data_IF_503108877187
#
_entry.id   IF_503108877187
#
_cell.length_a   1.000
_cell.length_b   1.000
_cell.length_c   1.000
_cell.angle_alpha   90.00
_cell.angle_beta   90.00
_cell.angle_gamma   90.00
#
_symmetry.space_group_name_H-M   'P 1'
#
loop_
_entity.id
_entity.type
_entity.pdbx_description
1 polymer ?
#
# COMPACT_ATOMS: atom_id res chain seq x y z
N UNK A 1 -7.16 23.71 -12.26
CA UNK A 1 -7.82 22.78 -12.27
C UNK A 1 -9.33 23.51 -12.56
N UNK A 2 -10.34 22.65 -13.43
CA UNK A 2 -11.61 22.94 -13.66
C UNK A 2 -12.54 22.04 -13.11
N UNK A 3 -13.37 22.47 -11.79
CA UNK A 3 -14.22 21.38 -11.26
C UNK A 3 -15.75 21.82 -11.95
N UNK A 4 -16.98 20.86 -12.11
CA UNK A 4 -17.62 21.12 -12.37
C UNK A 4 -19.12 20.66 -11.66
N UNK A 5 -19.62 21.36 -11.44
CA UNK A 5 -21.11 20.95 -10.36
C UNK A 5 -21.99 21.49 -11.52
N UNK A 6 -22.87 20.28 -11.46
CA UNK A 6 -24.18 20.35 -11.84
C UNK A 6 -25.45 20.17 -10.56
N UNK A 7 -26.57 20.74 -10.91
CA UNK A 7 -27.86 21.05 -9.99
C UNK A 7 -27.53 21.92 -9.55
N UNK A 8 -27.14 23.65 -9.35
CA UNK A 8 -27.05 24.26 -8.10
C UNK A 8 -28.86 24.61 -7.73
N UNK A 9 -28.50 24.80 -6.46
CA UNK A 9 -29.46 25.25 -6.03
C UNK A 9 -29.48 26.67 -5.42
N UNK A 10 -30.34 27.29 -4.76
CA UNK A 10 -30.37 29.33 -4.78
C UNK A 10 -29.12 29.38 -3.46
N UNK A 11 -28.38 28.28 -2.65
CA UNK A 11 -27.60 28.22 -2.29
C UNK A 11 -26.74 27.06 -1.90
N UNK A 12 -24.92 27.36 -2.68
CA UNK A 12 -24.87 26.58 -2.83
C UNK A 12 -22.84 26.98 -1.59
N UNK A 13 -22.68 25.68 -0.43
CA UNK A 13 -21.63 25.99 0.27
C UNK A 13 -20.59 25.99 -0.41
N UNK A 14 -19.14 25.58 -0.78
CA UNK A 14 -18.16 25.24 -1.25
C UNK A 14 -17.12 25.29 0.22
N UNK A 15 -16.53 24.32 0.33
CA UNK A 15 -14.96 24.37 0.60
C UNK A 15 -13.96 25.71 0.47
N UNK A 16 -13.38 26.31 1.01
CA UNK A 16 -12.59 27.47 0.96
C UNK A 16 -11.71 26.76 -0.19
N UNK A 17 -11.31 27.60 -1.38
CA UNK A 17 -10.26 27.19 -2.73
C UNK A 17 -8.76 27.33 -1.62
N UNK A 18 -8.02 26.38 -1.92
CA UNK A 18 -6.53 26.36 -1.98
C UNK A 18 -5.86 27.23 -2.51
N UNK A 19 -6.36 27.83 -3.71
CA UNK A 19 -5.75 28.78 -4.83
C UNK A 19 -6.66 29.52 -5.41
N UNK A 20 -5.97 30.89 -5.91
CA UNK A 20 -6.77 31.85 -6.49
C UNK A 20 -7.86 31.46 -7.40
N UNK A 21 -8.94 31.50 -7.15
CA UNK A 21 -10.35 30.72 -7.45
C UNK A 21 -11.00 32.10 -8.26
N UNK A 22 -11.39 31.68 -9.63
CA UNK A 22 -12.75 32.47 -10.01
C UNK A 22 -14.04 31.87 -10.35
N UNK A 23 -15.12 31.83 -9.71
CA UNK A 23 -16.02 31.29 -9.97
C UNK A 23 -16.77 31.65 -11.48
N UNK A 24 -17.17 30.17 -12.04
CA UNK A 24 -17.92 31.10 -13.97
C UNK A 24 -19.27 30.43 -13.27
N UNK A 25 -20.15 30.46 -13.59
CA UNK A 25 -21.85 30.29 -13.35
C UNK A 25 -22.42 30.15 -14.99
N UNK A 26 -22.33 29.26 -15.47
CA UNK A 26 -23.10 28.94 -16.82
C UNK A 26 -24.65 28.69 -16.96
N UNK A 27 -25.11 28.82 -17.67
CA UNK A 27 -26.89 28.66 -18.02
C UNK A 27 -27.81 29.06 -17.61
N UNK A 28 -29.26 28.91 -17.93
CA UNK A 28 -30.24 29.50 -17.30
C UNK A 28 -31.45 27.99 -18.50
N UNK A 29 -31.93 27.68 -17.96
CA UNK A 29 -32.79 26.38 -18.37
C UNK A 29 -33.78 26.95 -19.39
N UNK A 30 -34.20 28.16 -19.14
CA UNK A 30 -35.10 28.82 -19.98
C UNK A 30 -34.65 29.17 -20.86
N UNK A 31 -33.76 30.12 -21.18
CA UNK A 31 -32.98 30.79 -21.79
C UNK A 31 -32.26 30.27 -22.73
N UNK A 32 -31.99 29.18 -22.82
CA UNK A 32 -31.12 28.22 -23.19
C UNK A 32 -31.73 27.43 -24.65
N UNK A 33 -33.34 27.57 -24.27
CA UNK A 33 -34.12 26.63 -25.17
C UNK A 33 -34.34 27.41 -26.61
N UNK A 34 -33.65 29.21 -26.41
CA UNK A 34 -33.88 30.12 -27.27
C UNK A 34 -32.35 30.64 -27.64
N UNK A 35 -31.37 29.92 -27.13
CA UNK A 35 -30.18 29.99 -27.80
C UNK A 35 -29.39 31.25 -26.40
N UNK A 36 -30.16 31.69 -26.12
CA UNK A 36 -29.64 32.77 -25.16
C UNK A 36 -28.97 32.11 -23.50
N UNK A 37 -27.95 31.54 -23.51
CA UNK A 37 -26.77 31.06 -22.37
C UNK A 37 -26.20 32.68 -22.11
N UNK A 38 -26.54 32.43 -20.30
CA UNK A 38 -25.66 33.59 -19.78
C UNK A 38 -24.66 33.16 -18.57
N UNK A 39 -23.63 33.71 -18.34
CA UNK A 39 -22.57 33.28 -17.96
C UNK A 39 -21.97 34.64 -17.14
N UNK A 40 -21.91 33.95 -15.89
CA UNK A 40 -21.82 35.15 -14.35
C UNK A 40 -20.21 34.52 -14.20
N UNK A 41 -19.63 35.77 -13.91
CA UNK A 41 -17.95 35.22 -13.97
C UNK A 41 -17.56 35.92 -12.35
N UNK A 42 -17.28 35.92 -11.25
CA UNK A 42 -16.87 36.77 -10.79
C UNK A 42 -15.39 37.12 -10.26
N UNK A 43 -15.14 38.07 -9.47
CA UNK A 43 -13.97 38.38 -9.54
C UNK A 43 -13.24 37.12 -8.67
N UNK A 44 -11.53 37.48 -9.04
CA UNK A 44 -10.50 36.58 -8.48
C UNK A 44 -11.09 36.86 -7.07
N UNK A 45 -10.91 35.50 -6.16
CA UNK A 45 -10.66 35.57 -4.96
C UNK A 45 -9.58 34.69 -4.28
N UNK A 46 -8.90 35.57 -3.92
CA UNK A 46 -7.75 35.00 -3.65
C UNK A 46 -7.08 34.86 -2.28
N UNK A 47 -6.97 33.67 -1.85
CA UNK A 47 -6.60 32.41 -0.93
C UNK A 47 -5.12 33.20 -0.15
N UNK A 48 -5.77 33.70 0.47
CA UNK A 48 -4.32 34.08 1.86
C UNK A 48 -4.54 33.83 3.21
N UNK A 49 -5.52 32.79 3.55
CA UNK A 49 -5.17 31.76 4.68
C UNK A 49 -4.29 30.86 4.89
N UNK A 50 -3.77 30.64 5.81
CA UNK A 50 -2.64 29.27 6.13
C UNK A 50 -3.73 28.39 6.16
N UNK A 51 -4.10 27.21 4.67
CA UNK A 51 -4.49 26.35 4.58
C UNK A 51 -3.87 25.70 3.76
N UNK A 52 -4.25 24.21 4.47
CA UNK A 52 -4.22 22.96 3.20
C UNK A 52 -5.15 22.05 3.27
N UNK A 53 -4.74 20.51 2.29
CA UNK A 53 -5.56 19.73 2.38
C UNK A 53 -4.63 18.62 2.15
N UNK A 54 -4.36 17.75 2.90
CA UNK A 54 -3.91 16.43 3.03
C UNK A 54 -4.31 15.32 2.70
N UNK A 55 -3.38 14.20 2.18
CA UNK A 55 -3.60 12.79 1.70
C UNK A 55 -2.54 11.51 2.05
N UNK A 56 -3.43 10.83 2.35
CA UNK A 56 -2.21 9.83 2.40
C UNK A 56 -2.59 8.36 1.97
N UNK A 57 -1.81 7.84 1.22
CA UNK A 57 -2.21 6.71 0.16
C UNK A 57 -0.67 5.73 0.15
N UNK A 58 -1.61 4.71 0.64
CA UNK A 58 -0.65 3.51 0.68
C UNK A 58 -0.39 2.43 -0.28
N UNK A 59 0.82 2.33 -0.81
CA UNK A 59 1.50 1.17 -1.72
C UNK A 59 0.89 -0.35 -1.48
N UNK A 60 0.19 -0.41 -2.08
CA UNK A 60 -0.76 -1.86 -1.96
C UNK A 60 0.39 -2.66 -2.55
N UNK A 61 0.33 -3.92 -1.89
CA UNK A 61 1.51 -5.32 -2.42
C UNK A 61 -0.05 -6.45 -2.97
N UNK A 62 -0.02 -6.33 -4.38
CA UNK A 62 -0.68 -7.68 -4.94
C UNK A 62 -0.07 -8.90 -4.80
N UNK A 63 -0.50 -9.66 -3.43
CA UNK A 63 0.14 -10.65 -3.24
C UNK A 63 -0.89 -11.19 -2.71
N UNK A 64 -1.18 -12.59 -3.13
CA UNK A 64 -2.08 -13.56 -2.17
C UNK A 64 -2.23 -14.26 -1.06
N UNK A 65 -0.69 -14.34 -0.64
CA UNK A 65 -0.19 -15.13 0.55
C UNK A 65 0.31 -14.63 1.65
N UNK A 66 0.29 -12.90 1.26
CA UNK A 66 0.34 -11.32 2.43
C UNK A 66 -0.98 -11.59 2.98
N UNK A 67 -1.31 -11.61 4.52
CA UNK A 67 -1.82 -11.80 5.49
C UNK A 67 -2.03 -10.00 6.10
N UNK A 68 -3.62 -9.63 6.60
CA UNK A 68 -3.68 -8.19 7.15
C UNK A 68 -3.61 -7.41 6.47
N UNK A 69 -3.28 -7.09 4.81
CA UNK A 69 -3.47 -5.74 4.35
C UNK A 69 -5.03 -5.52 4.52
N UNK A 70 -5.20 -4.39 5.60
CA UNK A 70 -6.36 -3.92 5.39
C UNK A 70 -6.68 -3.45 4.71
N UNK A 71 -8.12 -3.17 3.95
CA UNK A 71 -8.64 -2.47 2.95
C UNK A 71 -9.15 -1.25 3.00
N UNK A 72 -9.02 -0.87 4.53
CA UNK A 72 -9.76 1.44 4.66
C UNK A 72 -8.83 1.42 5.81
N UNK A 73 -7.64 0.80 6.12
CA UNK A 73 -6.72 1.20 7.20
C UNK A 73 -5.34 1.71 6.44
N UNK A 74 -4.69 2.19 7.17
CA UNK A 74 -3.01 2.47 6.98
C UNK A 74 -2.59 1.60 7.86
N UNK A 75 -1.33 0.99 7.11
CA UNK A 75 -0.57 -0.33 8.10
C UNK A 75 -1.09 -1.43 7.05
N UNK A 76 -1.24 -2.38 8.17
CA UNK A 76 -1.84 -4.12 8.50
C UNK A 76 -0.41 -4.41 8.46
N UNK A 77 0.26 -4.78 7.35
CA UNK A 77 1.52 -5.47 6.85
C UNK A 77 2.56 -4.76 6.72
N UNK A 78 3.58 -4.90 7.86
CA UNK A 78 5.09 -4.48 7.19
C UNK A 78 5.81 -5.14 6.56
N UNK A 79 6.60 -4.43 5.59
CA UNK A 79 6.90 -3.36 5.44
C UNK A 79 5.89 -2.50 4.83
N UNK A 80 5.41 -1.19 5.02
CA UNK A 80 3.85 -0.80 4.55
C UNK A 80 4.41 0.91 4.10
N UNK A 81 5.16 0.97 3.04
CA UNK A 81 5.17 2.31 2.39
C UNK A 81 3.81 3.24 2.16
N UNK A 82 4.17 4.56 2.95
CA UNK A 82 2.55 5.20 2.57
C UNK A 82 3.11 6.85 2.32
N UNK A 83 2.54 6.98 1.21
CA UNK A 83 2.80 7.94 0.47
C UNK A 83 2.01 9.26 1.18
N UNK A 84 2.94 10.22 1.74
CA UNK A 84 1.55 11.12 2.49
C UNK A 84 1.88 13.04 1.81
N UNK A 85 0.70 13.32 1.16
CA UNK A 85 1.00 14.45 0.36
C UNK A 85 0.13 15.83 0.79
N UNK A 86 1.17 16.77 0.97
CA UNK A 86 -0.24 18.41 0.67
C UNK A 86 -0.22 19.14 -0.14
N UNK A 87 -1.43 20.07 -0.05
CA UNK A 87 -2.02 20.70 -1.26
C UNK A 87 -1.76 22.04 -0.22
N UNK A 88 -1.01 23.25 -0.23
CA UNK A 88 -1.10 23.86 0.70
C UNK A 88 -1.13 25.30 -0.37
N UNK A 89 -1.86 26.34 0.39
CA UNK A 89 -2.12 27.99 0.23
C UNK A 89 -0.86 28.56 -0.25
N UNK A 90 -0.92 29.55 -1.23
CA UNK A 90 0.47 29.97 -1.03
C UNK A 90 1.39 30.75 0.47
N UNK A 91 0.15 31.06 1.42
CA UNK A 91 0.93 31.56 2.34
C UNK A 91 1.20 30.65 3.36
N UNK A 92 1.18 29.21 2.86
CA UNK A 92 1.98 28.39 3.93
C UNK A 92 3.48 28.75 3.22
N UNK A 93 4.46 29.09 4.40
CA UNK A 93 6.19 28.83 3.86
C UNK A 93 6.43 27.86 4.83
N UNK A 94 6.02 27.98 5.88
CA UNK A 94 6.78 26.59 6.46
C UNK A 94 5.57 25.49 6.60
N UNK A 95 6.07 24.30 6.00
CA UNK A 95 6.01 23.11 5.81
C UNK A 95 6.69 22.07 6.63
N UNK A 96 5.69 21.19 7.60
CA UNK A 96 6.13 20.26 8.48
C UNK A 96 5.49 18.97 8.21
N UNK A 97 5.56 17.61 8.22
CA UNK A 97 5.29 16.15 8.48
C UNK A 97 6.04 16.14 9.71
N UNK A 98 4.87 15.59 10.95
CA UNK A 98 5.56 15.40 12.22
C UNK A 98 4.91 13.12 12.17
N UNK A 99 5.78 12.57 12.42
CA UNK A 99 5.41 10.91 12.60
C UNK A 99 6.01 10.99 14.12
N UNK A 100 5.12 10.01 14.98
CA UNK A 100 4.97 10.16 16.60
C UNK A 100 4.90 8.09 16.78
N UNK A 101 5.20 8.34 17.61
CA UNK A 101 4.67 6.58 17.90
C UNK A 101 3.75 7.09 19.42
N UNK A 102 3.72 8.80 19.64
CA UNK A 102 2.66 8.92 21.14
C UNK A 102 1.68 9.55 19.74
N UNK A 103 0.35 9.35 20.51
CA UNK A 103 -1.06 10.07 19.92
C UNK A 103 -0.84 11.69 20.00
N UNK A 104 -0.59 11.68 21.36
CA UNK A 104 -0.47 13.43 21.79
C UNK A 104 0.91 14.04 21.60
N UNK A 105 1.76 13.26 19.88
CA UNK A 105 3.03 14.06 19.92
C UNK A 105 3.86 14.51 21.27
N UNK A 106 3.87 14.26 22.11
CA UNK A 106 4.56 14.75 23.35
C UNK A 106 6.10 14.47 23.12
N UNK A 107 6.19 13.11 21.98
CA UNK A 107 7.76 12.95 21.37
C UNK A 107 7.30 13.09 19.95
N UNK A 108 8.13 13.33 19.07
CA UNK A 108 8.30 13.23 17.46
C UNK A 108 9.67 12.32 16.57
N UNK A 109 9.09 11.58 16.41
CA UNK A 109 9.97 10.73 16.30
C UNK A 109 10.88 11.15 14.73
N UNK A 110 10.09 11.48 14.02
CA UNK A 110 10.80 12.45 12.76
C UNK A 110 9.96 13.33 12.00
N UNK A 111 10.45 13.97 11.39
CA UNK A 111 10.30 15.48 10.92
C UNK A 111 10.76 15.74 9.40
N UNK A 112 9.63 16.06 8.33
CA UNK A 112 9.52 16.02 7.30
C UNK A 112 9.37 17.95 6.73
N UNK A 113 10.41 18.43 5.85
CA UNK A 113 10.00 19.54 5.58
C UNK A 113 8.87 19.76 4.26
N UNK A 114 9.03 18.59 3.55
CA UNK A 114 8.50 18.40 1.83
C UNK A 114 7.20 18.17 2.05
N UNK A 115 6.64 18.94 0.83
CA UNK A 115 4.96 18.59 0.38
C UNK A 115 4.63 17.25 1.11
N UNK A 116 4.99 16.58 -0.12
CA UNK A 116 5.45 14.83 -0.21
C UNK A 116 6.41 14.18 0.58
N UNK A 117 6.32 13.24 0.87
CA UNK A 117 7.12 12.42 1.41
C UNK A 117 6.71 10.74 1.89
N UNK A 118 7.42 9.96 1.23
CA UNK A 118 7.11 8.33 1.72
C UNK A 118 7.80 7.98 2.49
N UNK A 119 6.87 7.46 3.80
CA UNK A 119 7.45 6.84 4.46
C UNK A 119 7.14 5.02 4.54
N UNK A 120 7.95 4.26 4.84
CA UNK A 120 8.04 2.91 5.35
C UNK A 120 8.30 2.84 6.39
N UNK A 121 6.96 1.50 7.39
CA UNK A 121 6.92 1.60 8.33
C UNK A 121 7.62 -0.23 8.37
N UNK A 122 8.44 -0.15 9.02
CA UNK A 122 8.85 -1.46 9.07
C UNK A 122 8.61 -2.35 10.33
N UNK A 123 8.94 -1.58 11.04
CA UNK A 123 8.61 -2.09 12.63
C UNK A 123 6.89 -1.94 13.27
N UNK A 124 6.72 -3.01 14.45
CA UNK A 124 5.36 -3.37 14.86
C UNK A 124 5.13 -2.03 15.13
N UNK A 125 3.97 -2.19 15.42
CA UNK A 125 3.28 -0.53 16.31
C UNK A 125 2.26 0.01 15.75
N UNK A 126 1.96 1.32 16.21
CA UNK A 126 0.71 2.12 16.18
C UNK A 126 1.62 3.55 15.91
N UNK A 127 1.51 4.17 14.74
CA UNK A 127 2.08 5.49 14.55
C UNK A 127 1.12 6.75 14.18
N UNK A 128 1.25 7.50 14.66
CA UNK A 128 0.25 8.97 14.23
C UNK A 128 1.20 9.91 13.70
N UNK A 129 0.19 10.54 12.46
CA UNK A 129 1.42 11.68 11.25
C UNK A 129 0.49 12.49 11.00
N UNK A 130 0.77 13.98 11.10
CA UNK A 130 -0.20 15.31 10.79
C UNK A 130 0.94 15.67 10.25
N UNK A 131 0.53 17.07 9.69
CA UNK A 131 1.53 17.90 8.74
C UNK A 131 0.54 19.05 9.48
N UNK A 132 2.21 20.12 9.80
CA UNK A 132 1.78 21.64 10.34
C UNK A 132 2.16 22.48 8.46
N UNK A 133 1.46 23.49 8.73
CA UNK A 133 1.58 24.86 7.95
C UNK A 133 1.56 25.70 8.48
N UNK A 134 2.61 26.77 8.50
CA UNK A 134 2.49 27.95 8.99
C UNK A 134 3.35 28.89 7.98
N UNK A 135 2.92 30.42 8.62
CA UNK A 135 3.58 31.48 7.94
C UNK A 135 4.92 32.17 8.35
N UNK A 136 5.60 32.62 7.46
CA UNK A 136 7.03 33.15 7.57
C UNK A 136 7.67 33.28 9.13
N UNK A 137 6.76 33.55 10.16
CA UNK A 137 6.94 34.20 11.75
C UNK A 137 6.55 33.09 12.39
N UNK A 138 5.85 32.07 12.12
CA UNK A 138 5.59 31.23 12.79
C UNK A 138 3.95 31.30 13.57
N UNK A 139 3.47 33.24 13.36
CA UNK A 139 2.66 33.70 14.14
C UNK A 139 1.24 33.02 13.97
N UNK A 140 0.95 32.29 12.84
CA UNK A 140 -0.24 31.92 12.42
C UNK A 140 -0.05 30.09 11.89
N UNK A 141 -0.36 29.23 12.47
CA UNK A 141 -0.24 27.83 12.52
C UNK A 141 -1.35 26.86 12.24
N UNK A 142 -1.45 25.91 11.04
CA UNK A 142 -2.44 25.07 11.16
C UNK A 142 -2.15 23.66 10.90
N UNK A 143 -2.77 22.86 11.39
CA UNK A 143 -2.34 21.42 11.80
C UNK A 143 -3.67 20.52 10.82
N UNK A 144 -3.25 19.74 10.30
CA UNK A 144 -4.31 18.27 9.52
C UNK A 144 -4.56 17.57 10.80
N UNK A 145 -5.78 16.61 10.27
CA UNK A 145 -6.01 15.31 10.98
C UNK A 145 -5.36 14.52 11.28
N UNK A 146 -5.18 13.87 12.16
CA UNK A 146 -3.81 12.77 12.39
C UNK A 146 -4.16 11.52 12.01
N UNK A 147 -3.01 11.07 10.92
CA UNK A 147 -3.42 9.65 10.49
C UNK A 147 -2.57 8.82 11.47
N UNK A 148 -3.67 7.50 11.82
CA UNK A 148 -2.86 6.69 12.32
C UNK A 148 -2.49 5.31 11.59
N UNK A 149 -1.64 5.11 12.02
CA UNK A 149 -0.63 3.86 11.03
C UNK A 149 -0.81 2.77 11.71
N UNK A 150 -0.99 1.43 11.62
CA UNK A 150 -1.13 0.50 12.66
C UNK A 150 -0.38 -0.94 12.03
N UNK A 151 1.02 -0.87 12.54
CA UNK A 151 1.31 -2.61 11.77
C UNK A 151 1.70 -3.57 13.08
N UNK A 152 0.60 -4.45 12.55
CA UNK A 152 0.42 -6.09 13.44
C UNK A 152 1.63 -6.65 13.48
N UNK A 153 1.11 -7.67 14.42
CA UNK A 153 2.44 -8.68 14.66
C UNK A 153 2.93 -9.19 13.39
N UNK A 154 3.96 -10.12 13.65
CA UNK A 154 4.37 -10.88 12.46
C UNK A 154 4.28 -12.60 12.47
N UNK A 155 3.86 -12.64 11.26
CA UNK A 155 3.37 -14.50 11.28
C UNK A 155 3.69 -15.45 10.12
N UNK A 156 4.50 -16.31 10.01
CA UNK A 156 5.07 -17.22 8.80
C UNK A 156 4.43 -18.29 9.46
N UNK A 157 3.74 -18.85 8.18
CA UNK A 157 3.40 -20.41 8.38
C UNK A 157 3.68 -21.03 6.72
N UNK A 158 4.19 -21.91 6.36
CA UNK A 158 4.57 -23.11 5.53
C UNK A 158 3.37 -24.09 5.70
N UNK A 159 3.09 -23.97 3.98
CA UNK A 159 2.42 -25.44 3.64
C UNK A 159 3.05 -26.56 3.43
N UNK A 160 2.65 -27.74 3.85
CA UNK A 160 3.53 -29.27 3.62
C UNK A 160 3.64 -29.91 2.55
N UNK A 161 2.48 -28.95 1.26
CA UNK A 161 2.09 -30.08 0.40
C UNK A 161 1.60 -28.72 -0.97
N UNK A 162 2.09 -29.04 -2.26
CA UNK A 162 1.60 -28.49 -3.41
C UNK A 162 1.54 -29.57 -4.76
N UNK A 163 0.34 -29.25 -5.19
CA UNK A 163 0.53 -29.86 -6.89
C UNK A 163 0.79 -29.43 -8.07
N UNK A 164 2.11 -28.95 -7.96
CA UNK A 164 1.92 -28.01 -9.68
C UNK A 164 1.24 -28.85 -11.03
N UNK A 165 0.68 -28.18 -12.01
CA UNK A 165 0.31 -28.81 -12.69
C UNK A 165 -0.99 -29.49 -12.64
N UNK A 166 -1.72 -29.91 -11.66
CA UNK A 166 -2.41 -30.82 -11.39
C UNK A 166 -4.39 -30.15 -11.41
N UNK A 167 -4.29 -28.88 -10.92
CA UNK A 167 -5.31 -28.04 -10.76
C UNK A 167 -4.61 -26.98 -11.31
N UNK A 168 -4.75 -26.23 -12.28
CA UNK A 168 -4.02 -24.84 -13.10
C UNK A 168 -4.94 -23.68 -12.70
N UNK A 169 -4.01 -23.01 -12.10
CA UNK A 169 -4.15 -22.08 -11.18
C UNK A 169 -4.69 -21.73 -9.49
N UNK A 170 -4.48 -22.94 -9.18
CA UNK A 170 -4.81 -23.67 -7.73
C UNK A 170 -3.40 -24.20 -6.91
N UNK A 171 -3.28 -24.29 -6.01
CA UNK A 171 -1.59 -24.78 -5.50
C UNK A 171 -0.61 -25.32 -6.40
N UNK A 172 -0.67 -24.50 -7.12
CA UNK A 172 0.71 -24.53 -8.13
C UNK A 172 1.81 -24.17 -7.81
N UNK A 173 2.01 -23.54 -6.99
CA UNK A 173 3.37 -23.14 -6.53
C UNK A 173 3.42 -23.35 -4.79
N UNK A 174 4.50 -23.83 -4.37
CA UNK A 174 4.57 -24.00 -2.90
C UNK A 174 5.11 -22.12 -2.25
N UNK A 175 3.97 -21.64 -1.72
CA UNK A 175 4.17 -20.62 -1.13
C UNK A 175 3.80 -20.15 0.39
N UNK A 176 4.60 -19.74 1.14
CA UNK A 176 4.64 -19.52 2.53
C UNK A 176 3.16 -18.47 2.49
N UNK A 177 2.58 -18.95 3.79
CA UNK A 177 1.27 -17.41 4.22
C UNK A 177 2.28 -16.69 5.24
N UNK A 178 2.57 -14.78 5.20
CA UNK A 178 2.94 -14.84 5.81
C UNK A 178 2.47 -13.03 6.43
N UNK A 179 2.85 -12.66 7.34
CA UNK A 179 2.30 -10.86 7.66
C UNK A 179 3.26 -10.11 8.10
N UNK A 180 3.94 -9.33 8.14
CA UNK A 180 5.08 -8.60 8.47
C UNK A 180 6.05 -9.19 8.44
N UNK A 181 6.21 -9.71 7.36
CA UNK A 181 7.81 -10.15 7.71
C UNK A 181 8.96 -8.76 6.72
N UNK A 182 10.11 -8.75 7.47
CA UNK A 182 10.86 -7.62 6.89
C UNK A 182 12.20 -8.22 6.61
N UNK A 183 12.54 -9.07 6.44
CA UNK A 183 13.84 -10.05 6.08
C UNK A 183 13.26 -11.54 5.69
N UNK A 184 13.86 -12.11 4.92
CA UNK A 184 13.18 -13.22 4.36
C UNK A 184 14.43 -13.99 3.74
N UNK A 185 14.71 -15.08 3.74
CA UNK A 185 15.40 -16.02 2.61
C UNK A 185 14.75 -17.19 2.93
N UNK A 186 14.64 -18.21 1.93
CA UNK A 186 14.29 -19.87 1.82
C UNK A 186 15.07 -20.30 1.06
N UNK A 187 15.54 -21.46 0.95
CA UNK A 187 16.10 -22.65 0.52
C UNK A 187 15.34 -23.83 0.49
N UNK A 188 15.22 -24.74 -0.71
CA UNK A 188 14.36 -25.43 -0.78
C UNK A 188 15.93 -27.08 -1.54
N UNK A 189 15.52 -27.94 -1.10
CA UNK A 189 16.74 -28.76 -1.17
C UNK A 189 15.80 -30.05 -1.82
N UNK A 190 16.66 -30.94 -2.37
CA UNK A 190 16.08 -32.39 -2.71
C UNK A 190 16.61 -33.23 -1.30
N UNK A 191 16.04 -34.72 -1.27
CA UNK A 191 16.21 -35.56 -0.33
C UNK A 191 17.76 -35.72 -0.58
N UNK A 192 18.75 -35.02 -1.14
CA UNK A 192 19.96 -35.91 -0.93
C UNK A 192 20.97 -34.26 -0.85
N UNK A 193 20.33 -33.33 -0.51
CA UNK A 193 20.51 -31.99 0.07
C UNK A 193 21.32 -30.80 -1.21
N UNK A 194 20.89 -31.53 -2.83
CA UNK A 194 20.95 -30.43 -3.50
C UNK A 194 20.00 -29.51 -3.55
N UNK A 195 20.44 -28.00 -3.50
CA UNK A 195 19.71 -26.90 -3.21
C UNK A 195 18.98 -26.79 -4.85
N UNK A 196 17.29 -26.92 -4.71
CA UNK A 196 17.06 -26.47 -5.98
C UNK A 196 16.41 -25.21 -6.25
N UNK A 197 16.33 -24.06 -5.24
CA UNK A 197 16.01 -22.87 -5.51
C UNK A 197 16.37 -22.36 -4.50
N UNK A 198 16.60 -21.02 -4.42
CA UNK A 198 16.76 -20.12 -3.18
C UNK A 198 15.92 -18.92 -3.90
N UNK A 199 15.17 -18.05 -2.68
CA UNK A 199 14.66 -16.59 -3.21
C UNK A 199 14.42 -16.07 -1.48
N UNK A 200 14.16 -14.83 -1.81
CA UNK A 200 14.60 -13.43 -0.62
C UNK A 200 12.96 -12.57 -0.32
N UNK A 201 12.30 -13.24 -1.25
CA UNK A 201 11.37 -11.96 -0.88
C UNK A 201 10.18 -13.40 -0.87
N UNK A 202 9.16 -13.33 0.50
CA UNK A 202 8.44 -13.94 0.95
C UNK A 202 6.82 -14.25 0.42
N UNK A 203 6.48 -13.31 -0.73
CA UNK A 203 5.49 -13.05 -2.03
C UNK A 203 5.72 -14.26 -3.06
N UNK A 204 7.27 -14.30 -3.25
CA UNK A 204 7.29 -16.04 -4.40
C UNK A 204 6.76 -17.21 -3.41
N UNK A 205 6.96 -18.26 -4.92
CA UNK A 205 6.98 -19.45 -4.28
C UNK A 205 7.92 -20.10 -5.34
N UNK A 206 7.75 -21.88 -5.12
CA UNK A 206 8.40 -22.47 -5.60
C UNK A 206 7.14 -23.19 -6.78
N UNK A 207 7.41 -23.20 -7.85
CA UNK A 207 6.72 -24.06 -8.88
C UNK A 207 6.74 -25.44 -8.99
N UNK A 208 7.79 -25.80 -8.49
CA UNK A 208 7.86 -26.93 -8.84
C UNK A 208 9.07 -27.45 -9.79
N UNK A 209 9.55 -26.68 -10.32
CA UNK A 209 10.63 -26.76 -11.50
C UNK A 209 11.98 -26.49 -10.96
N UNK A 210 12.86 -27.35 -11.39
CA UNK A 210 14.23 -27.71 -11.43
C UNK A 210 15.02 -27.28 -12.98
N UNK A 211 15.73 -26.29 -13.38
CA UNK A 211 16.24 -25.53 -14.23
C UNK A 211 15.10 -26.17 -15.59
N UNK A 212 14.31 -25.23 -15.36
CA UNK A 212 13.12 -25.26 -16.52
C UNK A 212 11.92 -26.64 -16.60
N UNK A 213 12.28 -27.71 -15.50
CA UNK A 213 11.85 -28.88 -16.00
C UNK A 213 10.59 -29.57 -14.62
N UNK A 214 9.82 -29.69 -14.74
CA UNK A 214 9.23 -30.38 -13.50
C UNK A 214 9.91 -31.14 -12.52
N UNK A 215 10.11 -31.61 -11.75
CA UNK A 215 10.78 -32.06 -10.86
C UNK A 215 9.88 -33.59 -10.37
N UNK A 216 10.77 -34.44 -9.72
CA UNK A 216 9.58 -35.93 -9.28
C UNK A 216 9.01 -35.51 -8.13
N UNK A 217 7.48 -35.81 -8.43
CA UNK A 217 6.83 -36.38 -6.98
C UNK A 217 7.39 -36.76 -5.90
N UNK A 218 7.36 -36.57 -5.01
CA UNK A 218 7.85 -36.86 -3.64
C UNK A 218 8.42 -35.71 -2.71
N UNK A 219 9.14 -35.22 -1.32
CA UNK A 219 9.28 -35.08 -0.45
C UNK A 219 10.87 -34.44 -0.97
N UNK A 220 10.69 -33.27 -0.36
CA UNK A 220 11.68 -31.77 -1.01
C UNK A 220 11.58 -31.39 1.10
N UNK A 221 12.73 -30.31 0.93
CA UNK A 221 12.56 -29.78 2.07
C UNK A 221 13.44 -28.14 2.01
N UNK A 222 12.42 -27.95 3.04
CA UNK A 222 12.91 -26.57 2.96
C UNK A 222 13.94 -25.77 4.42
N UNK A 223 14.35 -24.80 4.49
CA UNK A 223 15.02 -24.04 5.11
C UNK A 223 14.71 -22.59 5.13
N UNK A 224 14.26 -22.03 6.36
CA UNK A 224 13.82 -20.49 6.00
C UNK A 224 14.51 -19.66 7.55
N UNK A 225 15.12 -18.48 6.78
CA UNK A 225 15.73 -17.97 7.92
C UNK A 225 14.81 -16.61 7.76
N UNK A 226 13.83 -16.11 8.54
CA UNK A 226 13.34 -14.82 8.51
C UNK A 226 13.06 -13.86 9.92
N UNK A 227 12.65 -12.73 9.88
CA UNK A 227 12.49 -11.61 10.81
C UNK A 227 11.15 -10.69 10.86
N UNK A 228 10.21 -10.79 11.85
CA UNK A 228 9.25 -10.20 11.47
C UNK A 228 9.33 -8.66 12.04
N UNK A 229 8.37 -7.76 11.86
CA UNK A 229 8.51 -6.55 12.15
C UNK A 229 8.65 -6.10 13.39
N UNK A 230 7.95 -7.35 14.41
CA UNK A 230 8.05 -7.35 15.81
C UNK A 230 9.51 -7.73 16.49
N UNK A 231 10.28 -7.82 15.47
CA UNK A 231 11.61 -8.53 16.08
C UNK A 231 11.82 -9.91 15.89
N UNK A 232 10.71 -10.46 15.94
CA UNK A 232 10.97 -11.86 16.14
C UNK A 232 11.68 -13.32 15.04
N UNK A 233 12.60 -13.73 15.63
CA UNK A 233 13.46 -14.09 14.57
C UNK A 233 12.71 -15.44 14.09
N UNK A 234 12.20 -15.79 12.89
CA UNK A 234 11.72 -17.68 12.34
C UNK A 234 12.79 -18.50 11.88
N UNK A 235 13.45 -19.46 12.48
CA UNK A 235 14.30 -20.43 11.57
C UNK A 235 13.23 -21.79 11.27
N UNK A 236 12.67 -21.93 10.79
CA UNK A 236 11.80 -22.86 10.29
C UNK A 236 12.37 -23.80 9.10
N UNK A 237 12.48 -24.71 9.15
CA UNK A 237 12.56 -26.52 8.92
C UNK A 237 11.31 -27.37 8.68
N UNK A 238 11.02 -27.91 7.12
CA UNK A 238 10.21 -28.95 7.24
C UNK A 238 10.42 -29.17 5.87
N UNK A 239 9.55 -30.21 5.67
CA UNK A 239 8.97 -31.04 4.43
C UNK A 239 8.32 -30.32 3.25
N UNK A 240 8.13 -30.80 1.93
CA UNK A 240 7.15 -30.39 0.87
C UNK A 240 6.80 -31.66 0.25
N UNK A 241 5.78 -32.04 0.16
CA UNK A 241 5.18 -32.77 -0.55
C UNK A 241 4.87 -32.60 -1.99
N UNK A 242 4.94 -33.11 -3.31
CA UNK A 242 5.00 -32.65 -4.06
C UNK A 242 3.93 -33.59 -4.46
N UNK A 243 2.46 -33.17 -4.75
CA UNK A 243 1.47 -34.34 -5.41
C UNK A 243 1.01 -33.98 -6.95
N UNK A 244 2.07 -35.00 -7.39
CA UNK A 244 1.47 -34.71 -8.82
C UNK A 244 0.62 -36.59 -9.31
N UNK A 245 -0.44 -35.99 -9.83
CA UNK A 245 -0.91 -36.79 -10.21
C UNK A 245 -0.33 -37.44 -11.43
N UNK A 246 0.26 -38.97 -11.57
CA UNK A 246 0.48 -39.68 -12.94
C UNK A 246 -0.30 -39.96 -13.56
N UNK A 247 -0.84 -39.04 -14.17
CA UNK A 247 -1.80 -38.94 -15.41
C UNK A 247 -0.83 -39.21 -16.46
N UNK A 248 -0.10 -40.36 -16.45
CA UNK A 248 1.05 -40.36 -18.18
C UNK A 248 -0.03 -40.28 -19.01
N UNK A 249 0.73 -39.61 -19.73
CA UNK A 249 0.80 -39.40 -21.17
C UNK A 249 0.00 -41.06 -21.66
N UNK A 250 -1.24 -41.09 -22.00
CA UNK A 250 -1.79 -42.02 -22.89
C UNK A 250 -2.08 -41.52 -23.99
N UNK A 251 -1.41 -40.77 -25.12
CA UNK A 251 -1.14 -40.20 -26.38
C UNK A 251 0.04 -39.82 -27.03
N UNK A 252 0.84 -40.89 -26.43
CA UNK A 252 2.34 -40.86 -27.75
C UNK A 252 2.17 -42.47 -28.23
N UNK A 253 0.79 -43.16 -28.63
CA UNK A 253 0.92 -44.29 -29.81
C UNK A 253 0.20 -44.46 -30.78
N UNK A 254 0.90 -44.21 -31.71
CA UNK A 254 0.14 -44.91 -33.13
C UNK A 254 -0.45 -43.87 -33.97
N UNK A 255 0.08 -43.18 -35.08
CA UNK A 255 0.93 -43.70 -36.82
C UNK A 255 1.59 -43.01 -36.59
#
# INVERSE_FOLDING_TARGET
>A
TTETVANLSERMVLPAPLCDTQFVIDGDKFLSQWGLAKTFTTDILSASSIDFQTTATQQRRENGNEQGAAEDALGGSAPATITFSAICTDAVEHKEWQISKSQDFSTVDYRFNEETIDYTFDEQGSYYVKFIGSNSDASCTNESDVYTVSIGESLLDCPNAFSPDASPGYNDEWKVSYKSIVEFKCWIFDRYGNKMIEFDDPSKGWDGKYKGKYVKPGVYYYVIEAKGADGKEYKKKGDINILRSTRTDRNETTE
#
